data_IF_624873086181
#
_entry.id   IF_624873086181
#
_cell.length_a   1.000
_cell.length_b   1.000
_cell.length_c   1.000
_cell.angle_alpha   90.00
_cell.angle_beta   90.00
_cell.angle_gamma   90.00
#
_symmetry.space_group_name_H-M   'P 1'
#
loop_
_entity.id
_entity.type
_entity.pdbx_description
1 polymer ?
#
# COMPACT_ATOMS: atom_id res chain seq x y z
N UNK A 1 -45.86 -40.10 3.24
CA UNK A 1 -44.17 -40.01 3.19
C UNK A 1 -43.99 -38.77 2.26
N UNK A 2 -43.56 -37.52 3.26
CA UNK A 2 -43.43 -36.44 2.54
C UNK A 2 -41.66 -36.43 2.19
N UNK A 3 -41.19 -36.49 0.85
CA UNK A 3 -40.04 -36.25 0.44
C UNK A 3 -39.79 -34.80 0.04
N UNK A 4 -39.49 -33.93 1.35
CA UNK A 4 -38.21 -32.85 0.86
C UNK A 4 -37.77 -33.27 -0.29
N UNK A 5 -37.43 -32.57 -1.49
CA UNK A 5 -36.59 -32.50 -2.18
C UNK A 5 -35.91 -31.20 -2.32
N UNK A 6 -34.74 -31.07 -1.55
CA UNK A 6 -33.38 -30.06 -1.01
C UNK A 6 -33.10 -30.19 -2.27
N UNK A 7 -33.21 -28.79 -3.09
CA UNK A 7 -32.80 -28.31 -4.29
C UNK A 7 -31.82 -27.79 -3.52
N UNK A 8 -30.34 -28.73 -3.86
CA UNK A 8 -28.94 -28.14 -3.82
C UNK A 8 -28.63 -27.32 -5.13
N UNK A 9 -28.78 -26.26 -4.69
CA UNK A 9 -28.39 -25.05 -5.77
C UNK A 9 -27.16 -25.21 -5.90
N UNK A 10 -26.50 -26.09 -6.88
CA UNK A 10 -24.80 -26.08 -7.44
C UNK A 10 -24.26 -24.29 -7.18
N UNK A 11 -23.17 -24.15 -6.70
CA UNK A 11 -22.75 -23.23 -6.43
C UNK A 11 -21.61 -23.23 -8.24
N UNK A 12 -22.89 -22.52 -9.20
CA UNK A 12 -21.77 -22.54 -10.29
C UNK A 12 -20.71 -22.05 -9.70
N UNK A 13 -19.08 -22.53 -10.21
CA UNK A 13 -18.13 -21.81 -9.91
C UNK A 13 -18.06 -21.35 -10.83
N UNK A 14 -18.04 -19.56 -11.14
CA UNK A 14 -17.92 -18.96 -12.03
C UNK A 14 -16.88 -18.86 -12.68
N UNK A 15 -16.96 -19.21 -13.88
CA UNK A 15 -15.68 -19.58 -15.25
C UNK A 15 -14.86 -18.09 -14.46
N UNK A 16 -13.39 -17.78 -14.23
CA UNK A 16 -12.56 -16.91 -14.26
C UNK A 16 -12.98 -16.20 -15.85
N UNK A 17 -12.86 -14.93 -15.98
CA UNK A 17 -13.26 -13.92 -17.26
C UNK A 17 -12.04 -14.65 -18.06
N UNK A 18 -11.87 -14.17 -19.44
CA UNK A 18 -10.97 -14.34 -20.09
C UNK A 18 -9.70 -13.27 -19.98
N UNK A 19 -8.34 -13.49 -19.95
CA UNK A 19 -7.43 -12.75 -20.04
C UNK A 19 -7.19 -12.27 -20.96
N UNK A 20 -7.22 -10.51 -21.57
CA UNK A 20 -6.62 -10.13 -22.51
C UNK A 20 -5.65 -9.80 -22.35
N UNK A 21 -4.99 -9.01 -23.45
CA UNK A 21 -3.93 -7.87 -23.58
C UNK A 21 -3.23 -7.36 -22.07
N UNK A 22 -2.00 -7.25 -22.21
CA UNK A 22 -1.49 -6.31 -20.95
C UNK A 22 -2.04 -4.92 -20.95
N UNK A 23 -2.21 -4.25 -20.36
CA UNK A 23 -2.55 -2.47 -20.22
C UNK A 23 -1.08 -1.77 -19.96
N UNK A 24 -1.01 -1.00 -20.96
CA UNK A 24 -0.09 0.32 -20.46
C UNK A 24 -0.29 0.43 -19.60
N UNK A 25 -1.28 1.64 -18.67
CA UNK A 25 -1.23 1.98 -17.96
C UNK A 25 -2.21 1.24 -16.82
N UNK A 26 -1.82 0.96 -15.46
CA UNK A 26 -2.78 -0.24 -14.58
C UNK A 26 -3.83 0.93 -13.71
N UNK A 27 -4.71 0.13 -13.06
CA UNK A 27 -5.46 0.35 -12.08
C UNK A 27 -5.26 0.46 -10.43
N UNK A 28 -5.43 1.25 -9.93
CA UNK A 28 -5.15 1.52 -8.66
C UNK A 28 -4.97 0.47 -7.62
N UNK A 29 -6.19 -0.61 -7.81
CA UNK A 29 -5.66 -1.70 -7.25
C UNK A 29 -4.08 -2.91 -7.50
N UNK A 30 -4.12 -2.71 -8.88
CA UNK A 30 -3.16 -3.24 -9.80
C UNK A 30 -1.76 -2.57 -9.27
N UNK A 31 -1.70 -1.39 -9.64
CA UNK A 31 -0.38 -0.68 -8.52
C UNK A 31 -0.20 -0.79 -7.30
N UNK A 32 -1.26 -1.00 -6.14
CA UNK A 32 -0.65 -1.82 -4.89
C UNK A 32 -0.56 -3.04 -4.97
N UNK A 33 -1.18 -3.95 -5.93
CA UNK A 33 -0.19 -5.64 -6.06
C UNK A 33 0.78 -5.47 -6.24
N UNK A 34 1.64 -4.74 -7.23
CA UNK A 34 2.81 -4.64 -8.19
C UNK A 34 3.34 -3.84 -7.10
N UNK A 35 3.50 -2.66 -6.25
CA UNK A 35 3.99 -2.40 -5.29
C UNK A 35 4.39 -3.61 -3.70
N UNK A 36 4.14 -5.16 -3.85
CA UNK A 36 3.77 -6.47 -2.96
C UNK A 36 4.54 -7.58 -3.83
N UNK A 37 4.10 -7.49 -4.76
CA UNK A 37 5.13 -8.30 -6.34
C UNK A 37 5.21 -7.96 -7.02
N UNK A 38 6.69 -7.59 -7.69
CA UNK A 38 7.67 -6.75 -8.29
C UNK A 38 6.99 -7.56 -9.57
N UNK A 39 7.19 -6.82 -11.08
CA UNK A 39 6.40 -7.74 -12.32
C UNK A 39 5.28 -7.72 -12.40
N UNK A 40 4.27 -7.44 -11.52
CA UNK A 40 2.89 -7.49 -11.87
C UNK A 40 2.17 -7.16 -12.85
N UNK A 41 1.49 -7.48 -13.67
CA UNK A 41 0.86 -7.03 -14.82
C UNK A 41 -0.64 -6.89 -14.81
N UNK A 42 -1.12 -5.62 -15.41
CA UNK A 42 -2.62 -5.16 -15.18
C UNK A 42 -3.03 -5.99 -16.56
N UNK A 43 -3.92 -6.79 -16.60
CA UNK A 43 -4.47 -7.37 -18.31
C UNK A 43 -5.76 -6.60 -17.85
N UNK A 44 -6.16 -6.27 -19.01
CA UNK A 44 -7.09 -6.23 -19.43
C UNK A 44 -8.36 -7.30 -19.40
N UNK A 45 -9.88 -7.37 -19.27
CA UNK A 45 -10.65 -8.28 -19.53
C UNK A 45 -10.98 -8.30 -20.94
N UNK A 46 -11.17 -9.25 -21.94
CA UNK A 46 -11.54 -9.32 -23.17
C UNK A 46 -13.44 -8.80 -23.25
N UNK A 47 -13.63 -7.88 -24.16
CA UNK A 47 -14.68 -7.60 -24.60
C UNK A 47 -15.56 -6.51 -23.41
N UNK A 48 -14.99 -6.42 -22.64
CA UNK A 48 -16.09 -5.39 -21.67
C UNK A 48 -15.03 -3.84 -21.25
N UNK A 49 -13.46 -4.51 -21.89
CA UNK A 49 -12.83 -2.95 -21.19
C UNK A 49 -12.84 -2.13 -19.94
N UNK A 50 -13.36 -2.26 -19.28
CA UNK A 50 -14.19 -1.56 -17.87
C UNK A 50 -13.35 -1.82 -16.78
N UNK A 51 -12.88 -3.26 -16.53
CA UNK A 51 -12.40 -3.69 -15.49
C UNK A 51 -10.62 -4.66 -16.27
N UNK A 52 -10.14 -4.75 -15.31
CA UNK A 52 -8.65 -5.62 -15.13
C UNK A 52 -9.02 -7.02 -15.07
N UNK A 53 -8.59 -8.07 -15.72
CA UNK A 53 -8.66 -9.17 -15.58
C UNK A 53 -8.86 -9.79 -13.80
N UNK A 54 -8.02 -9.41 -13.12
CA UNK A 54 -7.48 -9.50 -11.64
C UNK A 54 -8.69 -8.57 -11.10
N UNK A 55 -9.09 -7.43 -11.41
CA UNK A 55 -10.51 -7.05 -10.51
C UNK A 55 -11.73 -7.60 -10.79
N UNK A 56 -11.98 -8.30 -11.93
CA UNK A 56 -12.91 -9.09 -12.48
C UNK A 56 -13.34 -10.28 -11.67
N UNK A 57 -12.03 -11.12 -11.69
CA UNK A 57 -11.75 -12.27 -11.51
C UNK A 57 -12.09 -12.44 -9.85
N UNK A 58 -11.43 -11.36 -8.79
CA UNK A 58 -12.48 -10.92 -7.51
C UNK A 58 -13.27 -10.27 -7.29
N UNK A 59 -14.14 -10.21 -8.15
CA UNK A 59 -15.30 -9.31 -8.25
C UNK A 59 -15.20 -8.02 -7.74
N UNK A 60 -13.33 -7.01 -7.73
CA UNK A 60 -13.66 -6.06 -7.29
C UNK A 60 -13.49 -4.68 -8.36
N UNK A 61 -14.25 -3.71 -7.68
CA UNK A 61 -14.20 -2.75 -8.92
C UNK A 61 -12.86 -1.59 -9.85
N UNK A 62 -12.45 -1.91 -10.10
CA UNK A 62 -11.19 -1.38 -11.12
C UNK A 62 -11.29 -0.16 -11.14
N UNK A 63 -10.68 0.55 -10.02
CA UNK A 63 -10.89 2.13 -10.20
C UNK A 63 -9.83 2.63 -10.97
N UNK A 64 -9.73 3.60 -11.74
CA UNK A 64 -8.77 4.13 -12.24
C UNK A 64 -7.56 5.13 -11.23
N UNK A 65 -6.16 5.64 -11.77
CA UNK A 65 -5.66 6.46 -11.32
C UNK A 65 -5.80 7.46 -11.20
N UNK A 66 -6.04 8.33 -9.75
CA UNK A 66 -6.62 9.69 -10.31
C UNK A 66 -5.41 10.66 -11.02
N UNK A 67 -5.95 11.84 -11.98
CA UNK A 67 -4.77 12.75 -12.72
C UNK A 67 -3.26 13.24 -11.87
N UNK A 68 -3.77 13.65 -10.58
CA UNK A 68 -2.28 13.89 -9.58
C UNK A 68 -1.26 12.95 -9.40
N UNK A 69 -1.50 11.56 -9.94
CA UNK A 69 -0.87 10.87 -9.29
C UNK A 69 -0.10 9.91 -10.68
N UNK A 70 -0.89 10.12 -11.47
CA UNK A 70 -0.38 9.53 -13.06
C UNK A 70 1.41 9.68 -13.33
N UNK A 71 1.79 10.76 -13.43
CA UNK A 71 2.97 10.84 -13.44
C UNK A 71 3.76 9.52 -12.39
N UNK A 72 3.94 9.96 -10.95
CA UNK A 72 4.60 8.81 -9.83
C UNK A 72 4.39 7.49 -10.60
N UNK A 73 2.44 6.95 -10.78
CA UNK A 73 2.59 5.74 -10.85
C UNK A 73 3.07 5.73 -12.94
N UNK A 74 3.27 6.23 -13.50
CA UNK A 74 3.83 5.92 -14.79
C UNK A 74 5.15 5.80 -14.70
N UNK A 75 6.03 6.34 -14.05
CA UNK A 75 7.17 6.26 -13.78
C UNK A 75 7.75 5.04 -12.61
N UNK A 76 6.80 4.69 -11.86
CA UNK A 76 6.88 3.39 -11.08
C UNK A 76 6.85 2.14 -11.90
N UNK A 77 5.52 2.09 -12.73
CA UNK A 77 4.98 0.95 -13.43
C UNK A 77 5.93 0.45 -14.89
N UNK A 78 6.72 1.59 -15.40
CA UNK A 78 7.47 1.21 -16.47
C UNK A 78 8.74 0.73 -15.97
N UNK A 79 9.27 1.27 -14.63
CA UNK A 79 10.24 0.53 -13.99
C UNK A 79 9.52 -1.40 -13.55
N UNK A 80 8.36 -1.10 -13.03
CA UNK A 80 7.88 -2.50 -12.69
C UNK A 80 8.01 -3.67 -13.85
N UNK A 81 7.64 -2.87 -15.49
CA UNK A 81 7.72 -3.79 -16.26
C UNK A 81 9.55 -4.40 -16.31
N UNK A 82 10.28 -3.85 -16.18
CA UNK A 82 11.49 -4.30 -16.45
C UNK A 82 11.61 -4.53 -15.21
N UNK A 83 11.37 -4.89 -13.77
CA UNK A 83 12.07 -5.84 -13.10
C UNK A 83 12.17 -6.79 -13.09
N UNK A 84 13.09 -7.46 -13.07
CA UNK A 84 14.00 -9.15 -13.36
C UNK A 84 14.35 -9.40 -12.12
N UNK A 85 14.50 -8.70 -11.19
CA UNK A 85 15.15 -8.88 -9.87
C UNK A 85 16.45 -9.28 -9.60
N UNK A 86 17.22 -8.94 -10.69
CA UNK A 86 18.70 -9.82 -10.98
C UNK A 86 19.88 -8.32 -10.74
N UNK A 87 19.36 -7.43 -10.37
CA UNK A 87 19.90 -6.16 -9.84
C UNK A 87 20.17 -5.27 -9.10
N UNK A 88 20.92 -5.13 -8.44
CA UNK A 88 20.53 -4.26 -6.91
C UNK A 88 19.85 -2.77 -7.10
N UNK A 89 21.04 -2.35 -7.87
CA UNK A 89 20.39 -0.64 -8.21
C UNK A 89 19.00 -0.25 -8.86
N UNK A 90 18.54 -1.68 -9.40
CA UNK A 90 17.51 -1.23 -10.43
C UNK A 90 16.56 -1.94 -9.22
N UNK A 91 16.41 -2.62 -8.02
CA UNK A 91 15.37 -2.63 -6.91
C UNK A 91 15.41 -1.75 -6.09
N UNK A 92 16.19 -0.49 -5.41
CA UNK A 92 16.20 0.36 -4.82
C UNK A 92 15.30 1.52 -5.97
N UNK A 93 15.67 2.09 -6.45
CA UNK A 93 15.06 2.71 -8.03
C UNK A 93 13.56 2.29 -7.84
N UNK A 94 13.40 1.09 -7.93
CA UNK A 94 11.94 0.48 -8.26
C UNK A 94 11.43 1.11 -6.92
N UNK A 95 11.84 0.31 -5.64
CA UNK A 95 11.83 0.43 -4.24
C UNK A 95 11.02 2.25 -3.92
N UNK A 96 11.92 2.55 -4.62
CA UNK A 96 11.81 4.50 -4.28
C UNK A 96 10.43 4.86 -5.25
N UNK A 97 10.76 4.87 -6.34
CA UNK A 97 9.37 4.67 -7.63
C UNK A 97 7.96 3.91 -6.85
N UNK A 98 7.80 2.56 -6.39
CA UNK A 98 6.99 2.14 -5.70
C UNK A 98 6.32 2.62 -4.46
N UNK A 99 7.39 3.34 -3.66
CA UNK A 99 6.81 4.19 -2.68
C UNK A 99 6.31 5.21 -2.90
N UNK A 100 6.90 6.46 -3.58
CA UNK A 100 6.34 7.83 -4.62
C UNK A 100 5.06 7.53 -4.72
N UNK A 101 4.87 6.28 -5.91
CA UNK A 101 3.54 5.91 -6.25
C UNK A 101 2.38 6.15 -4.92
N UNK A 102 2.81 5.38 -4.25
CA UNK A 102 1.91 4.71 -2.97
C UNK A 102 1.85 6.20 -2.44
N UNK A 103 2.65 6.72 -2.36
CA UNK A 103 2.70 8.00 -1.13
C UNK A 103 1.14 8.86 -1.98
N UNK A 104 1.28 9.13 -3.30
CA UNK A 104 0.72 10.04 -4.43
C UNK A 104 -0.63 9.36 -4.62
N UNK A 105 -1.10 7.85 -4.54
CA UNK A 105 -2.45 7.29 -4.74
C UNK A 105 -3.09 7.58 -3.13
N UNK A 106 -2.61 7.39 -1.63
CA UNK A 106 -2.91 7.79 -0.68
C UNK A 106 -3.41 9.29 -0.45
N UNK A 107 -2.51 10.15 -0.80
CA UNK A 107 -3.07 12.06 -1.19
C UNK A 107 -3.78 11.76 -2.07
N UNK A 108 -4.31 11.39 -2.54
CA UNK A 108 -5.60 11.61 -3.63
C UNK A 108 -6.51 10.68 -3.15
N UNK A 109 -6.74 9.65 -2.25
CA UNK A 109 -7.64 8.82 -1.77
C UNK A 109 -8.70 9.30 -0.60
N UNK A 110 -7.72 10.52 -0.24
CA UNK A 110 -8.83 11.10 1.15
C UNK A 110 -9.58 11.94 0.24
N UNK A 111 -10.64 12.86 0.07
CA UNK A 111 -11.64 14.20 -0.59
C UNK A 111 -11.04 15.16 -0.57
N UNK A 112 -9.22 15.56 0.33
CA UNK A 112 -8.78 16.15 0.33
C UNK A 112 -8.73 17.27 -0.44
N UNK A 113 -8.80 18.19 -0.65
CA UNK A 113 -8.39 19.42 -1.61
C UNK A 113 -7.26 19.59 -2.02
N UNK A 114 -6.42 20.03 -3.10
CA UNK A 114 -4.93 20.04 -3.36
C UNK A 114 -4.81 20.81 -2.07
N UNK A 115 -3.75 21.04 -1.71
CA UNK A 115 -3.54 22.38 -1.21
C UNK A 115 -3.28 23.21 -1.81
N UNK A 116 -3.74 24.28 -1.75
CA UNK A 116 -3.96 25.24 -2.49
C UNK A 116 -2.63 25.86 -3.34
N UNK A 117 -2.68 26.28 -4.57
CA UNK A 117 -1.06 26.92 -5.29
C UNK A 117 -0.22 27.61 -4.20
N UNK A 118 1.42 27.31 -4.11
CA UNK A 118 1.89 28.32 -2.93
C UNK A 118 2.00 29.49 -3.47
N UNK A 119 1.40 30.44 -3.01
CA UNK A 119 1.64 32.05 -2.44
C UNK A 119 2.81 32.51 -2.85
N UNK A 120 3.86 33.13 -3.72
CA UNK A 120 5.01 33.35 -3.83
C UNK A 120 4.92 33.78 -2.74
N UNK A 121 6.44 33.42 -2.19
CA UNK A 121 7.21 33.53 -0.82
C UNK A 121 8.13 34.86 -1.08
N UNK A 122 7.98 35.93 -0.73
CA UNK A 122 9.16 37.14 -0.36
C UNK A 122 10.37 36.38 -0.34
N UNK A 123 11.60 36.93 -0.79
CA UNK A 123 12.84 36.17 -1.14
C UNK A 123 13.38 35.37 -0.11
N UNK A 124 13.68 34.15 0.19
CA UNK A 124 14.92 33.93 1.14
C UNK A 124 16.01 34.13 1.19
N UNK A 125 16.21 34.99 2.09
CA UNK A 125 18.00 35.00 2.76
C UNK A 125 18.04 33.40 3.04
N UNK A 126 19.27 33.17 2.71
CA UNK A 126 20.07 31.65 3.40
C UNK A 126 19.36 31.01 4.40
N UNK A 127 18.85 29.75 3.74
CA UNK A 127 18.22 28.89 4.53
C UNK A 127 19.42 27.64 4.12
N UNK A 128 20.67 27.42 5.29
CA UNK A 128 21.52 26.48 5.08
C UNK A 128 21.39 25.63 6.56
N UNK A 129 20.69 26.55 7.77
CA UNK A 129 21.21 25.55 8.67
C UNK A 129 19.80 25.39 9.64
N UNK A 130 19.22 25.71 9.32
CA UNK A 130 17.61 25.38 10.36
C UNK A 130 16.96 24.13 10.11
N UNK A 131 17.02 23.34 9.06
CA UNK A 131 16.12 22.19 9.15
C UNK A 131 16.90 20.71 9.62
N UNK A 132 18.09 21.06 9.85
CA UNK A 132 18.84 19.75 10.22
C UNK A 132 18.50 19.74 11.91
N UNK A 133 18.45 21.18 12.32
CA UNK A 133 18.40 21.21 14.09
C UNK A 133 16.99 20.74 14.54
N UNK A 134 16.00 20.91 13.53
CA UNK A 134 14.67 20.38 13.44
C UNK A 134 14.51 19.02 13.49
N UNK A 135 15.07 18.48 13.03
CA UNK A 135 14.96 16.87 12.56
C UNK A 135 15.90 16.16 13.69
N UNK A 136 17.28 16.74 14.35
CA UNK A 136 17.80 15.53 15.22
C UNK A 136 17.07 16.02 16.91
N UNK A 137 16.30 17.28 16.59
CA UNK A 137 15.44 17.47 17.70
C UNK A 137 14.11 16.44 17.69
N UNK A 138 13.31 16.54 16.46
CA UNK A 138 12.40 15.17 16.12
C UNK A 138 12.93 13.87 16.01
N UNK A 139 14.27 13.53 16.23
CA UNK A 139 14.52 12.19 16.52
C UNK A 139 14.79 11.70 17.58
N UNK A 140 15.13 12.88 18.42
CA UNK A 140 15.35 12.92 20.45
C UNK A 140 14.03 12.47 20.63
N UNK A 141 13.37 12.91 20.45
CA UNK A 141 11.67 13.13 20.81
C UNK A 141 11.36 11.34 20.44
N UNK A 142 11.74 10.95 19.84
CA UNK A 142 11.37 9.93 19.31
C UNK A 142 11.74 8.74 19.54
N UNK A 143 13.45 8.93 20.22
CA UNK A 143 13.69 7.96 20.84
C UNK A 143 13.54 7.96 22.39
N UNK A 144 13.39 8.95 22.92
CA UNK A 144 12.80 9.65 24.03
C UNK A 144 11.47 8.61 23.99
N UNK A 145 10.46 9.03 23.47
CA UNK A 145 9.26 7.77 23.28
C UNK A 145 9.30 6.13 23.56
N UNK A 146 10.42 6.33 22.44
CA UNK A 146 10.25 4.60 22.58
C UNK A 146 11.04 4.06 23.81
N UNK A 147 11.69 4.68 24.25
CA UNK A 147 12.30 4.09 25.69
C UNK A 147 11.72 4.56 26.66
N UNK A 148 10.56 5.36 26.72
CA UNK A 148 9.17 5.78 27.78
C UNK A 148 8.70 4.23 27.62
N UNK A 149 7.91 3.97 26.24
CA UNK A 149 7.01 2.80 25.68
C UNK A 149 7.95 1.12 25.90
N UNK A 150 9.24 1.15 25.93
CA UNK A 150 10.27 -0.18 26.45
C UNK A 150 10.28 -0.05 28.11
N UNK A 151 10.61 0.86 28.19
CA UNK A 151 10.06 0.67 30.40
C UNK A 151 8.70 0.43 30.35
N UNK A 152 7.47 1.19 30.51
CA UNK A 152 6.80 0.24 30.53
C UNK A 152 5.88 -0.86 29.92
N UNK A 153 7.00 -1.98 28.88
CA UNK A 153 6.45 -3.05 28.10
C UNK A 153 7.53 -3.36 29.35
N UNK A 154 8.85 -3.93 29.84
CA UNK A 154 9.56 -4.22 31.27
C UNK A 154 8.65 -4.32 32.37
N UNK A 155 7.75 -3.17 32.79
CA UNK A 155 7.13 -2.95 33.88
C UNK A 155 6.21 -3.69 33.77
N UNK A 156 5.08 -3.99 33.01
CA UNK A 156 4.55 -4.93 32.31
C UNK A 156 4.38 -6.29 32.35
N UNK A 157 5.59 -6.99 31.74
CA UNK A 157 6.14 -7.96 32.27
C UNK A 157 6.48 -8.71 33.50
N UNK A 158 7.22 -7.68 34.55
CA UNK A 158 7.61 -7.81 35.31
C UNK A 158 6.34 -8.36 36.42
N UNK A 159 4.99 -7.28 36.23
CA UNK A 159 4.05 -7.40 36.90
C UNK A 159 2.99 -8.07 36.67
N UNK A 160 3.44 -9.37 35.83
CA UNK A 160 3.04 -10.63 35.02
C UNK A 160 3.87 -11.88 35.36
N UNK A 161 4.58 -11.61 36.63
CA UNK A 161 5.53 -12.68 37.17
C UNK A 161 5.19 -13.03 38.22
N UNK A 162 4.91 -12.04 39.17
CA UNK A 162 4.28 -11.79 40.27
C UNK A 162 2.94 -12.39 40.59
N UNK A 163 2.24 -12.84 39.45
CA UNK A 163 1.08 -13.28 39.75
C UNK A 163 0.38 -15.11 39.33
N UNK A 164 1.53 -15.55 39.24
CA UNK A 164 1.87 -17.27 38.87
C UNK A 164 2.87 -17.92 40.03
N UNK A 165 1.74 -17.75 41.85
CA UNK A 165 2.15 -18.86 42.81
C UNK A 165 0.68 -18.15 43.52
N UNK A 166 0.24 -19.37 43.87
CA UNK A 166 0.14 -20.43 44.02
C UNK A 166 -1.19 -21.54 43.85
N UNK A 167 -1.20 -22.41 43.06
CA UNK A 167 -2.19 -23.79 43.06
C UNK A 167 -1.46 -25.00 42.51
N UNK A 168 -0.77 -25.59 43.61
CA UNK A 168 -0.26 -26.74 43.53
C UNK A 168 -0.51 -27.77 45.03
N UNK A 169 -1.93 -28.56 44.77
CA UNK A 169 -1.86 -29.31 45.21
C UNK A 169 -2.17 -30.03 46.97
N UNK A 170 -3.01 -30.53 47.33
CA UNK A 170 -3.32 -31.39 48.50
C UNK A 170 -2.44 -31.89 49.60
#
# INVERSE_FOLDING_TARGET
MLTCLSEQKKKQTKKAPPRGSVRHFPCRPCVTRATRAPGHECASQDNTGAACWDCAKTGHTCRPVPTAAHAAVRAFWDLNRQFSGVNDDTDDAWRAAALRAAQQLRACGSGAAPPAAPVPAPALDSFGEVLEKSLEERKVIALEAIAGAARLCVQLIQQGEDDEEEDEDN
#
